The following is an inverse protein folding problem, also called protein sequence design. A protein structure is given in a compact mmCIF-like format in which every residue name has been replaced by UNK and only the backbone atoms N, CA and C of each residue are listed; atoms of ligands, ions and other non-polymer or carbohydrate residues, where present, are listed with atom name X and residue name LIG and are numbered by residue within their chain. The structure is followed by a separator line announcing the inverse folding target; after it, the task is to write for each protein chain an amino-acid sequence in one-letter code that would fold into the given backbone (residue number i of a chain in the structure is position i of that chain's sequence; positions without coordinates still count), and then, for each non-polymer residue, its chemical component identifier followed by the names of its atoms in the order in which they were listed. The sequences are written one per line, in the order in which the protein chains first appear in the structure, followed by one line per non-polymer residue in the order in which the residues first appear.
data_IF_506838641334
#
_entry.id   IF_506838641334
#
_cell.length_a   1.000
_cell.length_b   1.000
_cell.length_c   1.000
_cell.angle_alpha   90.00
_cell.angle_beta   90.00
_cell.angle_gamma   90.00
#
_symmetry.space_group_name_H-M   'P 1'
#
loop_
_entity.id
_entity.type
_entity.pdbx_description
1 polymer ?
#
# COMPACT_ATOMS: atom_id res chain seq x y z
N UNK A 1 -1.40 -3.81 3.76
CA UNK A 1 -1.95 -3.98 4.79
C UNK A 1 -2.78 -2.85 5.51
N UNK A 2 -2.23 -1.65 4.96
CA UNK A 2 -3.14 -0.25 5.61
C UNK A 2 -3.96 0.03 5.12
N UNK A 3 -4.51 -0.32 3.59
CA UNK A 3 -5.84 -0.56 2.69
C UNK A 3 -6.81 -1.80 3.08
N UNK A 4 -6.05 -2.63 3.42
CA UNK A 4 -6.99 -3.66 4.30
C UNK A 4 -7.33 -3.64 5.57
N UNK A 5 -6.93 -2.52 6.41
CA UNK A 5 -7.24 -2.07 7.19
C UNK A 5 -8.08 -1.12 7.60
N UNK A 6 -7.84 -0.50 6.86
CA UNK A 6 -9.03 0.97 6.43
C UNK A 6 -10.52 0.45 5.74
N UNK A 7 -10.66 0.05 5.08
CA UNK A 7 -11.78 -1.02 4.20
C UNK A 7 -12.47 -1.86 5.36
N UNK A 8 -11.47 -2.87 6.13
CA UNK A 8 -12.32 -3.39 7.33
C UNK A 8 -12.83 -2.74 8.25
N UNK A 9 -12.16 -1.51 8.69
CA UNK A 9 -12.57 -0.72 9.63
C UNK A 9 -13.67 0.27 9.21
N UNK A 10 -14.08 0.45 8.09
CA UNK A 10 -15.31 1.48 7.21
C UNK A 10 -16.39 0.03 7.42
N UNK A 11 -16.14 -0.99 7.09
CA UNK A 11 -17.38 -2.18 7.23
C UNK A 11 -17.53 -2.29 8.50
N UNK A 12 -17.25 -1.80 9.90
CA UNK A 12 -17.46 -1.84 11.11
C UNK A 12 -17.24 -3.47 11.81
N UNK A 13 -16.52 -4.21 11.02
CA UNK A 13 -15.80 -5.63 11.94
C UNK A 13 -14.35 -5.68 12.72
N UNK A 14 -14.67 -5.65 13.70
CA UNK A 14 -13.84 -5.12 14.87
C UNK A 14 -12.46 -6.34 15.24
N UNK A 15 -11.55 -6.19 14.74
CA UNK A 15 -9.92 -6.81 14.56
C UNK A 15 -9.79 -6.97 16.42
N UNK A 16 -9.68 -8.48 16.61
CA UNK A 16 -9.41 -8.58 18.35
C UNK A 16 -7.94 -8.60 18.58
N UNK A 17 -7.34 -9.51 17.29
CA UNK A 17 -5.91 -9.22 17.48
C UNK A 17 -5.17 -9.12 16.56
N UNK A 18 -3.83 -8.72 16.38
CA UNK A 18 -2.84 -8.80 15.28
C UNK A 18 -2.34 -10.12 14.36
N UNK A 19 -2.74 -10.93 14.93
CA UNK A 19 -2.16 -12.39 14.71
C UNK A 19 -3.61 -12.88 13.76
N UNK A 20 -4.69 -12.75 14.28
CA UNK A 20 -6.15 -12.67 13.42
C UNK A 20 -6.12 -12.06 12.30
N UNK A 21 -5.08 -10.87 12.45
CA UNK A 21 -5.19 -9.88 10.98
C UNK A 21 -4.34 -10.34 9.96
N UNK A 22 -3.41 -11.10 10.61
CA UNK A 22 -2.26 -11.44 9.52
C UNK A 22 -2.63 -12.90 9.06
N UNK A 23 -3.29 -13.54 9.62
CA UNK A 23 -3.82 -15.12 8.90
C UNK A 23 -4.94 -14.71 7.95
N UNK A 24 -6.17 -13.97 8.33
CA UNK A 24 -7.12 -13.12 7.67
C UNK A 24 -6.54 -13.10 6.19
N UNK A 25 -5.19 -11.74 6.20
CA UNK A 25 -4.80 -10.82 4.98
C UNK A 25 -4.61 -12.24 4.09
N UNK A 26 -3.58 -13.37 4.57
CA UNK A 26 -3.15 -14.44 3.92
C UNK A 26 -4.02 -15.54 3.43
N UNK A 27 -4.75 -15.46 3.83
CA UNK A 27 -6.32 -15.91 3.71
C UNK A 27 -7.04 -15.44 2.27
N UNK A 28 -6.52 -14.38 2.29
CA UNK A 28 -7.29 -13.73 0.58
C UNK A 28 -6.42 -13.94 -0.79
N UNK A 29 -7.47 -14.76 -1.06
CA UNK A 29 -6.80 -14.85 -2.21
C UNK A 29 -6.22 -13.91 -3.04
N UNK A 30 -7.23 -12.63 -3.20
CA UNK A 30 -6.33 -11.77 -3.96
C UNK A 30 -5.02 -11.22 -3.36
N UNK A 31 -4.48 -11.35 -1.65
CA UNK A 31 -3.24 -10.59 -1.54
C UNK A 31 -2.32 -11.47 -1.99
N UNK A 32 -2.82 -13.14 -1.97
CA UNK A 32 -1.53 -14.10 -2.58
C UNK A 32 -1.18 -13.91 -4.00
N UNK A 33 -2.27 -13.49 -5.23
CA UNK A 33 -1.85 -12.71 -6.36
C UNK A 33 -1.22 -11.39 -6.23
N UNK A 34 -1.73 -10.71 -5.45
CA UNK A 34 -0.80 -9.67 -5.30
C UNK A 34 0.81 -9.97 -5.21
N UNK A 35 1.24 -10.65 -4.59
CA UNK A 35 2.51 -11.25 -4.33
C UNK A 35 3.06 -12.09 -4.98
N UNK A 36 2.17 -12.67 -5.58
CA UNK A 36 3.00 -13.06 -6.83
C UNK A 36 3.36 -12.57 -7.66
N UNK A 37 2.13 -11.48 -8.11
CA UNK A 37 2.93 -10.77 -9.20
C UNK A 37 3.92 -9.94 -9.17
N UNK A 38 3.82 -9.50 -7.96
CA UNK A 38 5.30 -8.53 -7.51
C UNK A 38 6.70 -9.54 -7.55
N UNK A 39 6.63 -10.89 -7.04
CA UNK A 39 7.63 -11.83 -7.34
C UNK A 39 8.08 -12.16 -8.67
N UNK A 40 6.89 -12.44 -9.78
CA UNK A 40 7.22 -12.30 -10.73
C UNK A 40 7.81 -11.04 -11.62
N UNK A 41 7.39 -9.50 -11.57
CA UNK A 41 7.85 -8.42 -11.64
C UNK A 41 9.21 -8.60 -11.22
N UNK A 42 9.50 -8.80 -9.95
CA UNK A 42 11.24 -8.57 -9.59
C UNK A 42 11.71 -9.79 -10.07
N UNK A 43 11.51 -10.80 -10.64
CA UNK A 43 12.27 -12.00 -11.35
C UNK A 43 12.18 -11.60 -12.69
N UNK A 44 11.82 -10.79 -13.48
CA UNK A 44 11.70 -10.13 -14.66
C UNK A 44 12.84 -9.22 -14.46
N UNK A 45 13.11 -8.28 -13.76
CA UNK A 45 14.01 -7.38 -13.05
C UNK A 45 15.35 -8.03 -12.85
N UNK A 46 15.30 -9.36 -12.35
CA UNK A 46 16.74 -9.96 -12.09
C UNK A 46 17.16 -10.17 -12.86
N UNK A 47 16.42 -11.14 -13.90
CA UNK A 47 17.11 -11.67 -15.30
C UNK A 47 17.08 -10.91 -16.09
N UNK A 48 16.77 -9.50 -15.93
CA UNK A 48 17.54 -8.18 -17.12
C UNK A 48 18.44 -7.69 -16.28
N UNK A 49 18.51 -8.13 -15.26
CA UNK A 49 20.41 -7.88 -14.57
C UNK A 49 21.18 -8.31 -14.54
N UNK A 50 21.02 -9.63 -14.40
CA UNK A 50 22.02 -10.98 -14.66
C UNK A 50 22.15 -10.89 -16.00
N UNK A 51 21.38 -10.65 -17.01
CA UNK A 51 22.20 -10.70 -18.87
C UNK A 51 21.31 -11.68 -19.25
N UNK A 52 20.63 -12.60 -18.11
CA UNK A 52 19.98 -13.65 -18.50
C UNK A 52 18.89 -13.25 -19.93
N UNK A 53 18.52 -12.19 -19.82
CA UNK A 53 17.24 -11.86 -21.10
C UNK A 53 17.71 -10.05 -21.30
N UNK A 54 17.48 -9.38 -22.48
CA UNK A 54 17.80 -8.39 -22.70
C UNK A 54 17.07 -7.27 -21.82
N UNK A 55 17.37 -6.74 -21.64
CA UNK A 55 17.31 -5.67 -20.48
C UNK A 55 15.90 -4.61 -20.53
N UNK A 56 15.70 -4.45 -22.05
CA UNK A 56 14.41 -3.61 -22.12
C UNK A 56 13.37 -5.03 -22.19
N UNK A 57 13.21 -6.04 -22.79
CA UNK A 57 12.33 -7.45 -23.19
C UNK A 57 11.89 -7.30 -21.29
N UNK A 58 12.88 -7.54 -20.50
CA UNK A 58 12.83 -8.05 -19.10
C UNK A 58 11.98 -6.73 -18.35
N UNK A 59 12.25 -5.37 -18.68
CA UNK A 59 11.42 -4.29 -18.10
C UNK A 59 10.06 -4.20 -18.60
N UNK A 60 9.62 -4.48 -19.90
CA UNK A 60 8.48 -4.86 -20.54
C UNK A 60 7.78 -5.38 -19.59
N UNK A 61 8.01 -6.77 -19.64
CA UNK A 61 7.52 -8.07 -19.34
C UNK A 61 7.56 -7.56 -17.41
N UNK A 62 8.13 -6.80 -16.76
CA UNK A 62 7.88 -6.75 -15.38
C UNK A 62 7.47 -5.80 -15.65
N UNK A 63 6.54 -4.92 -16.16
CA UNK A 63 5.92 -3.92 -15.39
C UNK A 63 4.09 -4.68 -16.12
N UNK A 64 4.02 -5.78 -16.67
CA UNK A 64 3.39 -6.39 -17.06
C UNK A 64 1.94 -6.81 -15.62
N UNK A 65 2.88 -7.63 -15.30
CA UNK A 65 2.72 -7.59 -13.58
C UNK A 65 2.45 -6.66 -12.50
N UNK A 66 3.46 -5.95 -12.83
CA UNK A 66 2.82 -4.50 -12.31
C UNK A 66 1.53 -3.90 -12.26
N UNK A 67 1.50 -3.41 -13.62
CA UNK A 67 0.16 -3.04 -13.72
C UNK A 67 -1.23 -3.70 -13.35
N UNK A 68 -1.11 -5.26 -13.63
CA UNK A 68 -2.29 -5.67 -12.94
C UNK A 68 -2.38 -5.94 -11.56
N UNK A 69 -1.13 -6.09 -11.20
CA UNK A 69 -0.84 -5.68 -9.52
C UNK A 69 -1.86 -4.39 -9.15
N UNK A 70 -1.60 -3.33 -9.65
CA UNK A 70 -2.32 -2.03 -9.31
C UNK A 70 -3.91 -2.03 -9.68
N UNK A 71 -3.64 -2.64 -10.23
CA UNK A 71 -5.50 -2.76 -10.66
C UNK A 71 -6.54 -3.61 -9.61
N UNK A 72 -5.18 -4.55 -9.58
CA UNK A 72 -6.25 -5.75 -8.39
C UNK A 72 -6.08 -4.61 -7.10
N UNK A 73 -4.87 -3.84 -6.86
CA UNK A 73 -5.06 -3.04 -5.44
C UNK A 73 -6.28 -2.01 -5.54
N UNK A 74 -5.93 -1.24 -6.43
CA UNK A 74 -7.30 -0.27 -6.54
C UNK A 74 -8.62 -0.27 -6.72
N UNK A 75 -9.13 -1.88 -7.76
CA UNK A 75 -10.40 -2.31 -7.18
C UNK A 75 -11.10 -2.73 -6.52
N UNK A 76 -9.94 -3.34 -5.45
CA UNK A 76 -10.00 -4.36 -4.18
C UNK A 76 -10.09 -3.48 -2.80
N UNK A 77 -8.94 -2.30 -2.50
CA UNK A 77 -8.50 -1.91 -1.46
C UNK A 77 -8.65 -0.31 -1.52
N UNK A 78 -8.73 0.21 -2.82
CA UNK A 78 -9.08 1.87 -2.61
C UNK A 78 -10.05 1.89 -2.68
N UNK A 79 -10.04 2.78 -1.61
CA UNK A 79 -11.46 3.83 -1.02
C UNK A 79 -10.83 5.72 -1.52
N UNK A 80 -11.79 6.50 -1.06
CA UNK A 80 -11.87 8.00 -1.28
C UNK A 80 -10.44 8.13 0.23
N UNK A 81 -10.75 7.29 0.93
CA UNK A 81 -9.74 7.76 2.86
C UNK A 81 -8.48 7.33 1.96
N UNK A 82 -7.79 6.43 1.69
CA UNK A 82 -6.81 5.80 0.89
C UNK A 82 -6.29 6.32 -0.41
N UNK A 83 -6.98 7.17 -1.65
CA UNK A 83 -6.54 6.88 -2.97
C UNK A 83 -5.24 8.15 -2.67
N UNK A 84 -4.50 8.92 -2.15
CA UNK A 84 -3.64 9.86 -1.98
C UNK A 84 -2.15 8.48 -1.78
N UNK A 85 -2.64 7.64 -0.62
CA UNK A 85 -1.55 6.87 -0.42
C UNK A 85 -1.53 5.85 -1.96
N UNK A 86 -2.28 5.08 -2.37
CA UNK A 86 -2.15 4.50 -3.51
C UNK A 86 -1.59 5.20 -4.92
N UNK A 87 -2.01 6.59 -5.05
CA UNK A 87 -1.16 7.26 -5.85
C UNK A 87 0.03 7.85 -5.95
N UNK A 88 0.56 7.62 -4.37
CA UNK A 88 2.01 8.22 -3.98
C UNK A 88 3.18 6.88 -4.02
N UNK A 89 1.79 5.60 -3.79
CA UNK A 89 2.91 4.23 -3.95
C UNK A 89 3.19 4.03 -5.12
N UNK A 90 2.15 4.43 -6.57
CA UNK A 90 2.27 3.77 -7.46
C UNK A 90 2.97 4.87 -8.14
N UNK A 91 3.27 6.04 -7.86
CA UNK A 91 4.32 6.72 -8.87
C UNK A 91 5.72 6.64 -7.89
N UNK A 92 6.27 6.33 -7.02
CA UNK A 92 6.79 5.97 -6.82
C UNK A 92 7.58 4.39 -7.09
N UNK A 93 6.74 3.51 -7.18
CA UNK A 93 7.03 2.12 -7.67
C UNK A 93 7.08 2.26 -9.35
N UNK A 94 6.83 3.40 -9.89
CA UNK A 94 6.82 3.20 -11.77
C UNK A 94 7.96 3.78 -11.49
N UNK A 95 8.46 4.74 -10.93
CA UNK A 95 9.90 5.13 -11.02
C UNK A 95 10.87 4.53 -10.72
N UNK A 96 10.99 3.24 -9.99
CA UNK A 96 11.93 2.46 -10.05
C UNK A 96 12.44 1.76 -11.55
N UNK A 97 10.75 1.25 -12.52
CA UNK A 97 11.21 1.05 -13.83
C UNK A 97 11.76 1.71 -14.73
N UNK A 98 11.69 3.11 -14.20
CA UNK A 98 11.93 4.32 -15.71
C UNK A 98 13.88 4.47 -15.06
N UNK A 99 14.36 4.48 -13.82
CA UNK A 99 15.71 4.19 -13.32
C UNK A 99 16.09 2.63 -13.83
N UNK A 100 15.65 1.65 -14.20
CA UNK A 100 16.05 0.48 -14.37
C UNK A 100 16.69 1.00 -15.91
N UNK A 101 16.67 2.22 -16.75
CA UNK A 101 16.81 1.98 -17.83
C UNK A 101 18.67 3.37 -17.81
N UNK A 102 18.61 3.65 -16.59
CA UNK A 102 20.09 4.56 -16.54
C UNK A 102 21.34 3.89 -16.45
N UNK A 103 22.24 4.18 -16.30
CA UNK A 103 23.55 3.67 -16.91
C UNK A 103 24.26 3.02 -15.24
N UNK A 104 25.17 2.06 -14.90
CA UNK A 104 25.50 1.30 -14.03
C UNK A 104 25.08 2.03 -12.63
N UNK A 105 26.06 3.72 -12.45
CA UNK A 105 26.04 4.35 -11.52
C UNK A 105 25.12 4.83 -11.53
N UNK A 106 24.45 5.98 -12.08
CA UNK A 106 23.21 6.61 -11.96
C UNK A 106 22.32 6.09 -11.53
N UNK A 107 22.12 4.37 -12.21
CA UNK A 107 20.97 3.78 -11.43
C UNK A 107 21.04 3.02 -10.04
N UNK A 108 22.13 3.14 -9.29
CA UNK A 108 22.25 3.13 -8.04
C UNK A 108 22.19 3.80 -7.23
N UNK A 109 22.91 5.11 -7.25
CA UNK A 109 22.55 6.26 -6.65
C UNK A 109 20.88 7.14 -6.71
N UNK A 110 20.19 6.28 -8.23
CA UNK A 110 18.56 6.89 -8.04
C UNK A 110 18.21 5.84 -7.65
N UNK A 111 18.58 4.79 -7.51
CA UNK A 111 17.67 3.40 -6.69
C UNK A 111 17.80 4.05 -4.94
N UNK A 112 18.98 4.25 -4.40
CA UNK A 112 19.38 4.67 -3.03
C UNK A 112 18.34 5.52 -2.98
N UNK A 113 18.41 6.64 -3.93
CA UNK A 113 17.46 7.99 -3.59
C UNK A 113 15.80 7.49 -3.75
N UNK A 114 15.48 6.97 -4.17
CA UNK A 114 14.38 6.73 -4.38
C UNK A 114 13.70 5.36 -3.10
N UNK A 115 14.65 4.67 -2.80
CA UNK A 115 14.67 3.74 -1.43
C UNK A 115 14.40 4.70 -0.29
N UNK A 116 15.00 5.80 0.05
CA UNK A 116 15.12 6.76 1.25
C UNK A 116 13.32 7.64 0.81
N UNK A 117 12.78 8.04 -0.39
CA UNK A 117 12.11 8.74 -0.31
C UNK A 117 10.84 7.49 -0.20
N UNK A 118 10.74 6.01 -0.66
CA UNK A 118 9.78 5.44 -0.53
C UNK A 118 9.49 4.80 0.92
N UNK A 119 10.95 4.52 1.39
CA UNK A 119 10.51 4.21 2.78
C UNK A 119 10.53 5.13 3.75
N UNK A 120 10.60 6.49 3.54
CA UNK A 120 10.75 7.49 4.71
C UNK A 120 9.62 8.39 4.17
N UNK A 121 8.94 8.41 3.19
CA UNK A 121 7.58 9.45 2.51
C UNK A 121 6.69 8.48 2.56
N UNK A 122 6.90 7.39 1.93
CA UNK A 122 5.36 6.68 2.99
C UNK A 122 5.32 6.03 3.76
N UNK A 123 6.35 5.83 5.12
CA UNK A 123 6.19 5.76 6.46
C UNK A 123 5.49 6.77 7.18
N UNK A 124 5.93 8.04 6.80
CA UNK A 124 5.15 9.37 6.93
C UNK A 124 3.70 9.45 6.50
N UNK A 125 3.56 9.11 5.58
CA UNK A 125 2.18 9.47 5.20
C UNK A 125 1.01 8.40 5.88
N UNK A 126 1.52 7.41 5.95
CA UNK A 126 0.93 6.08 6.95
C UNK A 126 1.01 6.05 8.00
N UNK A 127 2.39 7.11 8.92
CA UNK A 127 1.99 7.75 9.98
C UNK A 127 0.60 8.62 10.41
N UNK A 128 0.46 9.23 9.26
CA UNK A 128 -0.15 10.47 8.98
C UNK A 128 -1.39 10.23 9.10
N UNK A 129 -1.92 9.46 8.15
CA UNK A 129 -3.30 8.90 7.93
C UNK A 129 -3.64 7.94 9.20
N UNK A 130 -2.89 7.02 10.07
CA UNK A 130 -3.24 6.39 11.26
C UNK A 130 -3.70 7.35 12.27
N UNK A 131 -2.79 8.73 12.27
CA UNK A 131 -3.25 9.65 13.57
C UNK A 131 -4.99 10.20 13.18
N UNK A 132 -4.78 10.77 11.95
CA UNK A 132 -6.37 11.22 11.57
C UNK A 132 -7.48 10.29 11.57
N UNK A 133 -7.31 9.29 11.30
CA UNK A 133 -7.95 8.20 11.80
C UNK A 133 -7.88 7.61 13.34
N UNK A 134 -7.02 8.09 14.10
CA UNK A 134 -7.45 8.03 15.50
C UNK A 134 -7.98 9.05 15.70
N UNK A 135 -7.83 10.02 15.49
CA UNK A 135 -8.15 11.45 16.37
C UNK A 135 -10.02 11.68 15.35
N UNK A 136 -10.70 10.89 14.34
CA UNK A 136 -11.56 10.84 14.00
C UNK A 136 -12.13 9.80 15.43
N UNK A 137 -11.94 8.91 15.78
CA UNK A 137 -12.53 8.35 16.21
C UNK A 137 -12.70 8.75 17.62
N UNK A 138 -11.78 9.47 18.51
CA UNK A 138 -11.89 9.99 19.62
C UNK A 138 -13.00 10.90 19.22
N UNK A 139 -12.87 11.88 18.65
CA UNK A 139 -14.24 13.17 18.07
C UNK A 139 -15.65 12.12 18.25
N UNK A 140 -15.67 11.30 17.42
CA UNK A 140 -16.84 10.43 17.77
C UNK A 140 -17.27 10.07 18.89
N UNK A 141 -16.12 9.06 19.83
CA UNK A 141 -16.93 8.87 20.99
C UNK A 141 -17.27 10.02 21.79
N UNK A 142 -16.25 11.11 21.45
CA UNK A 142 -16.74 12.05 22.55
C UNK A 142 -18.15 12.74 22.48
N UNK A 143 -18.77 12.90 21.10
CA UNK A 143 -19.67 13.23 20.72
C UNK A 143 -20.92 12.11 21.30
N UNK A 144 -20.66 11.04 21.18
CA UNK A 144 -21.91 10.15 21.33
C UNK A 144 -22.31 10.30 23.46
N UNK A 145 -20.71 10.02 23.67
CA UNK A 145 -20.85 10.13 25.38
C UNK A 145 -21.85 11.86 25.56
N UNK A 146 -21.03 12.82 25.11
CA UNK A 146 -22.39 13.92 25.19
C UNK A 146 -23.47 13.98 24.91
N UNK A 147 -24.08 13.44 23.47
CA UNK A 147 -25.52 13.28 23.52
C UNK A 147 -25.70 12.16 24.37
N UNK A 148 -25.17 10.96 24.98
CA UNK A 148 -25.96 10.38 25.99
C UNK A 148 -26.42 11.16 27.91
N UNK A 149 -25.31 11.92 27.79
CA UNK A 149 -25.32 12.95 28.87
C UNK A 149 -26.53 13.54 29.33
N UNK A 150 -26.71 14.49 27.77
CA UNK A 150 -28.02 15.60 27.55
C UNK A 150 -29.24 14.40 27.41
N UNK A 151 -29.15 13.64 27.16
CA UNK A 151 -30.59 12.68 27.47
C UNK A 151 -31.05 12.33 28.61
N UNK A 152 -29.76 11.93 29.30
CA UNK A 152 -30.44 12.02 30.73
C UNK A 152 -30.47 12.86 31.97
N UNK A 153 -29.98 14.11 31.24
CA UNK A 153 -30.50 15.29 32.21
C UNK A 153 -31.81 15.71 31.30
N UNK A 154 -32.33 15.05 30.65
CA UNK A 154 -33.76 15.71 30.17
C UNK A 154 -35.30 14.88 30.76
N UNK A 155 -34.73 13.46 31.33
CA UNK A 155 -35.84 12.30 31.87
C UNK A 155 -35.56 12.82 33.22
#
# INVERSE_FOLDING_TARGET
YLSYLTNKYENNKTIETEDDTFNIILKDNKVLIIILLNLLMLSFGYMGESKVMNYIVANILGFIPFIIMLYIIWKNYCNQSNIHVFIVFSIVWSMYGIVYYFDSNSKNISYNILDIIAKVGFGILVWYHVIQYKLENINNLENNIGNNNNIVKKS
#
